data_IF_179615327586
#
_entry.id   IF_179615327586
#
_cell.length_a   1.000
_cell.length_b   1.000
_cell.length_c   1.000
_cell.angle_alpha   90.00
_cell.angle_beta   90.00
_cell.angle_gamma   90.00
#
_symmetry.space_group_name_H-M   'P 1'
#
loop_
_entity.id
_entity.type
_entity.pdbx_description
1 polymer ?
#
# COMPACT_ATOMS: atom_id res chain seq x y z
N UNK A 1 -21.05 -24.95 -6.00
CA UNK A 1 -20.79 -23.61 -6.37
C UNK A 1 -19.33 -23.76 -5.80
N UNK A 2 -18.51 -23.25 -5.83
CA UNK A 2 -17.07 -22.58 -5.76
C UNK A 2 -18.11 -21.57 -4.61
N UNK A 3 -17.25 -21.60 -3.24
CA UNK A 3 -17.41 -20.73 -2.14
C UNK A 3 -16.44 -19.30 -2.91
N UNK A 4 -16.76 -18.34 -3.22
CA UNK A 4 -16.11 -17.30 -3.70
C UNK A 4 -14.99 -16.84 -1.89
N UNK A 5 -13.96 -17.19 -2.75
CA UNK A 5 -12.93 -16.80 -1.11
C UNK A 5 -13.41 -15.47 -0.48
N UNK A 6 -13.57 -15.18 0.45
CA UNK A 6 -13.87 -14.12 1.24
C UNK A 6 -13.03 -12.96 0.67
N UNK A 7 -13.37 -11.80 0.82
CA UNK A 7 -12.55 -10.56 0.26
C UNK A 7 -11.07 -10.23 0.82
N UNK A 8 -11.12 -10.38 2.11
CA UNK A 8 -10.30 -10.31 3.27
C UNK A 8 -9.50 -11.64 3.12
N UNK A 9 -9.63 -12.83 3.09
CA UNK A 9 -8.82 -13.90 2.80
C UNK A 9 -8.12 -13.70 1.24
N UNK A 10 -8.92 -12.86 0.35
CA UNK A 10 -7.64 -12.61 -0.79
C UNK A 10 -7.02 -11.60 -1.05
N UNK A 11 -7.27 -10.64 -0.47
CA UNK A 11 -6.62 -9.47 -0.21
C UNK A 11 -5.16 -9.73 0.88
N UNK A 12 -5.16 -10.65 2.10
CA UNK A 12 -4.15 -11.08 2.10
C UNK A 12 -3.39 -12.02 1.75
N UNK A 13 -4.00 -12.79 1.06
CA UNK A 13 -3.15 -13.92 0.24
C UNK A 13 -2.61 -12.83 -1.14
N UNK A 14 -2.93 -11.59 -1.63
CA UNK A 14 -2.32 -10.86 -3.02
C UNK A 14 -0.59 -10.04 -1.74
N UNK A 15 -1.65 -9.67 -0.67
CA UNK A 15 -0.10 -8.97 0.55
C UNK A 15 0.68 -9.85 0.60
N UNK A 16 1.32 -11.10 0.67
CA UNK A 16 2.31 -11.89 0.69
C UNK A 16 3.32 -11.06 -0.15
N UNK A 17 3.35 -10.89 -1.03
CA UNK A 17 4.19 -10.10 -2.32
C UNK A 17 4.30 -8.94 -1.65
N UNK A 18 5.81 -8.54 -1.49
CA UNK A 18 6.06 -7.26 -0.29
C UNK A 18 5.59 -6.27 -1.58
N UNK A 19 5.72 -5.95 -2.87
CA UNK A 19 6.17 -5.30 -3.50
C UNK A 19 4.17 -4.83 -3.76
N UNK A 20 3.22 -5.35 -3.42
CA UNK A 20 1.88 -5.60 -3.36
C UNK A 20 1.69 -4.76 -1.79
N UNK A 21 2.22 -5.36 -0.96
CA UNK A 21 1.84 -4.71 0.24
C UNK A 21 2.36 -3.45 0.17
N UNK A 22 3.80 -2.82 -0.46
CA UNK A 22 3.89 -1.52 -0.20
C UNK A 22 3.53 -0.44 -1.06
N UNK A 23 2.76 -1.49 -2.34
CA UNK A 23 1.92 -0.33 -3.23
C UNK A 23 0.14 -0.44 -2.23
N UNK A 24 -0.06 -1.18 -1.78
CA UNK A 24 -1.16 -1.12 -0.44
C UNK A 24 -0.91 0.09 0.16
N UNK A 25 -0.19 -0.29 1.16
CA UNK A 25 0.35 1.20 2.10
C UNK A 25 0.32 2.39 1.19
N UNK A 26 1.03 2.70 -0.06
CA UNK A 26 0.98 3.48 -0.58
C UNK A 26 -0.15 4.14 -0.97
N UNK A 27 -0.88 3.74 -1.26
CA UNK A 27 -2.17 3.78 -2.02
C UNK A 27 -2.93 4.78 -0.97
N UNK A 28 -2.78 3.93 0.75
CA UNK A 28 -3.94 4.33 1.75
C UNK A 28 -2.72 5.84 1.89
N UNK A 29 -1.95 5.86 1.52
CA UNK A 29 -0.81 6.80 2.50
C UNK A 29 -1.48 8.21 1.43
N UNK A 30 -2.02 8.12 0.73
CA UNK A 30 -2.19 8.73 -0.53
C UNK A 30 -3.84 9.66 -0.57
N UNK A 31 -4.99 9.02 -0.33
CA UNK A 31 -6.15 8.92 0.40
C UNK A 31 -6.12 10.16 0.42
N UNK A 32 -7.44 10.55 0.05
CA UNK A 32 -8.36 11.85 -0.07
C UNK A 32 -9.01 12.06 1.19
N UNK A 33 -9.04 12.61 2.49
CA UNK A 33 -9.78 12.67 3.73
C UNK A 33 -10.31 11.17 4.32
N UNK A 34 -8.84 10.26 4.31
CA UNK A 34 -8.96 8.95 4.90
C UNK A 34 -9.85 8.74 6.28
N UNK A 35 -10.64 7.45 6.06
CA UNK A 35 -10.83 7.06 7.62
C UNK A 35 -10.28 7.64 8.55
N UNK A 36 -10.42 7.48 9.66
CA UNK A 36 -9.45 7.46 11.19
C UNK A 36 -8.71 6.50 11.45
N UNK A 37 -9.33 5.36 10.91
CA UNK A 37 -8.75 3.83 10.97
C UNK A 37 -8.33 3.60 9.91
N UNK A 38 -8.54 3.51 8.75
CA UNK A 38 -7.79 3.34 7.60
C UNK A 38 -6.69 3.04 7.33
N UNK A 39 -5.48 3.79 7.56
CA UNK A 39 -4.22 3.17 7.95
C UNK A 39 -4.05 2.12 8.50
N UNK A 40 -4.45 2.22 9.88
CA UNK A 40 -4.19 1.20 11.36
C UNK A 40 -5.03 -0.22 10.86
N UNK A 41 -5.75 -0.35 9.97
CA UNK A 41 -6.45 -1.60 8.98
C UNK A 41 -5.02 -1.75 8.30
N UNK A 42 -5.18 -0.94 7.50
CA UNK A 42 -3.55 -1.63 6.47
C UNK A 42 -2.75 -1.85 7.15
N UNK A 43 -1.89 -1.23 8.30
CA UNK A 43 -0.63 -2.01 8.80
C UNK A 43 -1.13 -3.48 9.20
N UNK A 44 -2.23 -3.59 10.00
CA UNK A 44 -2.87 -4.76 9.78
C UNK A 44 -3.28 -5.95 9.11
N UNK A 45 -3.29 -5.64 8.29
CA UNK A 45 -3.48 -6.46 6.92
C UNK A 45 -1.98 -6.64 6.43
N UNK A 46 -0.95 -5.71 6.13
CA UNK A 46 0.29 -5.84 5.89
C UNK A 46 0.98 -6.75 6.94
N UNK A 47 0.76 -6.76 8.53
CA UNK A 47 1.24 -7.55 9.44
C UNK A 47 0.92 -8.86 9.40
N UNK A 48 -0.36 -9.19 9.28
CA UNK A 48 -0.98 -10.50 8.96
C UNK A 48 -0.37 -11.31 7.58
N UNK A 49 -0.35 -10.01 6.38
CA UNK A 49 -0.07 -10.88 5.55
C UNK A 49 1.66 -11.15 5.61
N UNK A 50 2.94 -10.53 6.17
CA UNK A 50 4.26 -10.07 5.78
C UNK A 50 4.77 -10.90 6.97
N UNK A 51 4.19 -10.83 7.62
CA UNK A 51 4.50 -11.51 9.55
C UNK A 51 5.03 -12.60 9.41
N UNK A 52 4.02 -13.94 8.69
CA UNK A 52 4.50 -15.42 8.61
C UNK A 52 5.76 -15.34 7.63
N UNK A 53 5.83 -14.61 6.71
CA UNK A 53 6.98 -14.86 5.76
C UNK A 53 8.30 -14.40 6.44
N UNK A 54 8.27 -13.43 7.24
CA UNK A 54 9.41 -12.68 7.77
C UNK A 54 9.62 -13.27 8.98
N UNK A 55 8.98 -14.00 10.20
CA UNK A 55 9.29 -14.06 11.11
C UNK A 55 8.56 -15.22 12.00
N UNK A 56 8.40 -15.58 13.06
CA UNK A 56 7.99 -16.51 14.04
C UNK A 56 6.73 -15.97 14.08
N UNK A 57 5.63 -16.96 14.87
CA UNK A 57 4.74 -16.54 15.14
C UNK A 57 4.38 -15.49 16.30
N UNK A 58 5.71 -16.58 16.87
CA UNK A 58 5.23 -15.49 18.57
C UNK A 58 5.96 -14.12 18.06
N UNK A 59 6.63 -14.00 17.08
CA UNK A 59 7.44 -12.67 16.74
C UNK A 59 6.75 -11.56 15.97
N UNK A 60 6.25 -12.53 15.38
CA UNK A 60 4.79 -11.64 14.85
C UNK A 60 3.96 -11.47 15.31
N UNK A 61 3.22 -11.86 16.29
CA UNK A 61 2.70 -11.09 17.43
C UNK A 61 3.14 -9.85 18.14
N UNK A 62 4.36 -10.30 18.72
CA UNK A 62 4.87 -9.15 19.25
C UNK A 62 4.94 -7.77 18.47
N UNK A 63 5.24 -8.19 17.33
CA UNK A 63 5.39 -7.09 15.83
C UNK A 63 4.30 -6.53 16.14
N UNK A 64 2.88 -7.48 15.91
CA UNK A 64 1.41 -6.43 16.04
C UNK A 64 1.24 -5.65 17.15
N UNK A 65 1.52 -6.56 18.30
CA UNK A 65 1.63 -5.48 19.84
C UNK A 65 1.96 -4.18 19.76
N UNK A 66 3.25 -4.30 18.88
CA UNK A 66 4.08 -2.89 18.88
C UNK A 66 3.16 -1.57 18.10
N UNK A 67 2.67 -2.29 17.37
CA UNK A 67 1.40 -1.34 16.60
C UNK A 67 0.73 -0.46 17.55
N UNK A 68 0.19 -0.70 18.41
CA UNK A 68 -0.59 0.02 19.54
C UNK A 68 0.39 1.13 19.95
N UNK A 69 2.12 0.53 20.37
CA UNK A 69 2.77 1.79 21.07
C UNK A 69 3.22 2.92 20.15
N UNK A 70 3.50 2.46 18.74
CA UNK A 70 3.79 3.50 17.58
C UNK A 70 2.25 4.47 17.47
N UNK A 71 1.28 3.91 17.54
CA UNK A 71 -0.07 5.18 17.32
C UNK A 71 0.17 5.87 18.56
N UNK A 72 0.30 5.32 19.71
CA UNK A 72 0.32 6.53 20.54
C UNK A 72 1.30 7.29 20.87
N UNK A 73 2.64 7.56 19.36
CA UNK A 73 3.46 8.00 19.61
C UNK A 73 2.78 9.46 19.04
N UNK A 74 3.61 10.64 19.24
CA UNK A 74 3.43 12.00 18.52
C UNK A 74 4.34 12.24 17.41
N UNK A 75 4.29 13.46 16.77
CA UNK A 75 5.37 14.26 15.63
C UNK A 75 6.26 13.23 15.23
N UNK A 76 7.70 13.93 15.26
CA UNK A 76 8.70 12.90 15.07
C UNK A 76 8.83 11.38 14.76
N UNK A 77 8.27 11.50 16.29
CA UNK A 77 8.74 9.83 16.48
C UNK A 77 7.90 9.17 16.37
N UNK A 78 6.49 9.09 15.99
CA UNK A 78 5.80 8.19 15.53
C UNK A 78 6.61 8.07 14.00
N UNK A 79 6.89 8.95 12.85
CA UNK A 79 7.45 8.42 11.83
C UNK A 79 8.93 7.74 12.12
N UNK A 80 9.46 8.32 12.64
CA UNK A 80 10.69 7.29 13.36
C UNK A 80 10.06 5.97 13.32
N UNK A 81 9.49 5.41 14.82
CA UNK A 81 9.16 4.64 14.82
C UNK A 81 8.38 3.53 13.46
N UNK A 82 7.83 4.45 13.22
CA UNK A 82 6.98 3.69 11.50
C UNK A 82 8.01 3.00 10.73
N UNK A 83 9.20 3.50 10.77
CA UNK A 83 9.96 3.49 9.39
C UNK A 83 11.14 1.87 10.17
N UNK A 84 11.08 2.23 11.73
CA UNK A 84 11.42 0.81 12.46
C UNK A 84 10.88 -0.26 12.18
N UNK A 85 9.74 0.05 12.22
CA UNK A 85 8.36 -1.23 12.35
C UNK A 85 8.35 -1.88 11.13
N UNK A 86 8.31 -0.88 9.96
CA UNK A 86 8.45 -1.83 8.68
C UNK A 86 9.51 -2.86 8.34
N UNK A 87 10.90 -2.54 8.94
CA UNK A 87 11.73 -3.20 8.77
C UNK A 87 11.66 -4.58 8.59
N UNK A 88 11.09 -5.13 9.62
CA UNK A 88 10.81 -6.45 10.30
C UNK A 88 9.94 -7.45 8.65
N UNK A 89 9.15 -6.63 8.62
CA UNK A 89 8.09 -6.84 7.58
C UNK A 89 8.98 -6.65 5.93
N UNK A 90 9.97 -6.61 6.04
CA UNK A 90 10.91 -6.59 4.38
C UNK A 90 10.49 -5.02 4.18
N UNK A 91 9.63 -4.09 4.50
CA UNK A 91 9.41 -2.42 4.46
C UNK A 91 10.27 -1.51 4.72
N UNK A 92 10.44 -0.38 4.21
CA UNK A 92 10.90 0.75 4.45
C UNK A 92 10.38 2.48 4.12
N UNK A 93 10.23 3.08 4.59
CA UNK A 93 9.70 4.50 4.36
C UNK A 93 10.87 4.68 3.46
N UNK A 94 10.21 6.16 2.15
CA UNK A 94 11.46 6.46 1.45
C UNK A 94 10.86 7.94 1.40
N UNK A 95 11.56 8.61 0.84
CA UNK A 95 11.50 10.31 -0.08
C UNK A 95 11.45 9.77 -1.32
N UNK A 96 10.51 10.36 -2.07
CA UNK A 96 10.64 10.49 -3.36
C UNK A 96 10.37 11.96 -3.72
N UNK A 97 10.61 12.17 -4.87
CA UNK A 97 9.65 13.34 -5.58
C UNK A 97 8.60 13.54 -6.05
N UNK A 98 7.71 14.39 -5.24
CA UNK A 98 6.64 14.03 -5.82
C UNK A 98 6.50 15.12 -7.76
N UNK A 99 5.71 13.67 -8.50
CA UNK A 99 5.58 14.44 -9.85
C UNK A 99 4.44 15.42 -9.55
N UNK A 100 4.62 16.82 -10.41
CA UNK A 100 3.95 17.87 -10.70
C UNK A 100 3.42 16.75 -12.00
N UNK A 101 1.52 16.44 -11.59
CA UNK A 101 1.02 16.79 -12.88
C UNK A 101 1.30 17.43 -13.85
N UNK A 102 2.43 17.23 -14.77
CA UNK A 102 2.48 18.73 -16.22
C UNK A 102 1.02 17.76 -17.08
N UNK A 103 0.08 19.12 -16.65
CA UNK A 103 -0.40 19.23 -17.77
C UNK A 103 -0.31 19.38 -19.12
N UNK A 104 -0.26 18.46 -19.62
CA UNK A 104 0.49 18.14 -21.20
C UNK A 104 0.50 17.09 -21.74
N UNK A 105 -0.63 16.45 -21.53
CA UNK A 105 -1.48 15.16 -22.16
C UNK A 105 -3.02 15.65 -22.64
N UNK A 106 -2.72 16.55 -23.49
CA UNK A 106 -3.84 16.90 -24.28
C UNK A 106 -3.57 16.57 -26.21
N UNK A 107 -4.20 16.06 -26.23
CA UNK A 107 -4.19 15.51 -27.68
C UNK A 107 -2.84 15.09 -28.56
N UNK A 108 -2.78 13.32 -27.68
CA UNK A 108 -2.58 12.42 -29.13
C UNK A 108 -4.21 12.38 -30.10
N UNK A 109 -3.77 13.12 -31.26
CA UNK A 109 -4.74 13.36 -32.63
C UNK A 109 -5.82 11.89 -32.73
N UNK A 110 -7.10 12.01 -32.38
CA UNK A 110 -8.10 11.09 -32.90
C UNK A 110 -8.96 11.92 -33.87
N UNK A 111 -9.24 11.50 -34.83
CA UNK A 111 -10.13 12.02 -36.01
C UNK A 111 -8.97 12.70 -36.89
N UNK A 112 -8.82 12.27 -38.22
CA UNK A 112 -9.77 11.97 -39.55
C UNK A 112 -9.70 10.49 -39.74
N UNK A 113 -10.24 9.62 -39.99
CA UNK A 113 -10.52 8.78 -41.12
C UNK A 113 -11.37 9.43 -42.37
N UNK A 114 -10.60 9.96 -43.10
CA UNK A 114 -11.15 10.72 -44.68
C UNK A 114 -10.69 10.08 -45.77
N UNK A 115 -11.00 9.25 -46.61
CA UNK A 115 -10.90 9.59 -47.84
C UNK A 115 -9.36 8.76 -49.12
N UNK A 116 -9.78 8.08 -49.32
CA UNK A 116 -8.71 7.44 -50.96
C UNK A 116 -9.01 8.54 -51.57
N UNK A 117 -8.30 9.12 -52.41
CA UNK A 117 -8.57 8.70 -54.13
C UNK A 117 -7.57 7.84 -55.00
N UNK A 118 -8.17 6.83 -55.96
CA UNK A 118 -7.55 6.30 -56.87
C UNK A 118 -7.18 7.57 -57.72
N UNK A 119 -5.83 6.75 -58.17
CA UNK A 119 -5.61 6.88 -59.14
C UNK A 119 -3.54 6.39 -59.49
#
# INVERSE_FOLDING_TARGET
MPKSRSYQEYLIESLKEPVEAAGYLWAILQEEDPEPELLLLALKDVTLALGELHMSPEQAKLHEEKLDELLEKRGSDAIYSLADWLKPLGLELTVTVREKADNNDAIYSHSELELLPTR
#
